data_IF_422982650481
#
_entry.id   IF_422982650481
#
_cell.length_a   1.000
_cell.length_b   1.000
_cell.length_c   1.000
_cell.angle_alpha   90.00
_cell.angle_beta   90.00
_cell.angle_gamma   90.00
#
_symmetry.space_group_name_H-M   'P 1'
#
loop_
_entity.id
_entity.type
_entity.pdbx_description
1 polymer ?
#
# COMPACT_ATOMS: atom_id res chain seq x y z
N UNK A 1 12.00 -25.83 43.69
CA UNK A 1 12.01 -24.73 43.86
C UNK A 1 12.50 -23.40 43.50
N UNK A 2 11.63 -23.02 41.95
CA UNK A 2 12.42 -22.54 41.07
C UNK A 2 11.50 -21.34 40.67
N UNK A 3 11.88 -20.39 40.72
CA UNK A 3 11.34 -19.04 41.19
C UNK A 3 11.53 -18.51 39.66
N UNK A 4 10.33 -18.27 39.05
CA UNK A 4 10.45 -17.97 37.93
C UNK A 4 9.88 -16.49 37.94
N UNK A 5 10.86 -15.98 37.84
CA UNK A 5 10.73 -14.28 36.92
C UNK A 5 9.98 -14.11 36.21
N UNK A 6 8.94 -13.19 36.56
CA UNK A 6 8.24 -12.84 35.32
C UNK A 6 8.46 -11.43 35.25
N UNK A 7 9.32 -11.67 33.58
CA UNK A 7 9.73 -10.40 33.39
C UNK A 7 8.88 -9.33 32.94
N UNK A 8 8.40 -8.46 33.43
CA UNK A 8 7.38 -7.23 33.26
C UNK A 8 7.97 -6.73 32.08
N UNK A 9 7.76 -6.94 31.06
CA UNK A 9 8.30 -5.77 29.95
C UNK A 9 7.77 -4.97 29.70
N UNK A 10 7.93 -3.73 30.60
CA UNK A 10 7.09 -2.33 30.43
C UNK A 10 7.06 -1.73 29.31
N UNK A 11 5.70 -1.88 28.70
CA UNK A 11 5.57 -1.33 27.73
C UNK A 11 6.08 0.31 27.77
N UNK A 12 7.68 0.62 26.56
CA UNK A 12 8.31 1.55 26.32
C UNK A 12 7.19 2.56 25.61
N UNK A 13 6.39 3.48 26.23
CA UNK A 13 5.92 4.58 25.77
C UNK A 13 6.76 5.57 25.16
N UNK A 14 7.67 5.23 23.37
CA UNK A 14 7.78 6.60 22.95
C UNK A 14 7.36 6.88 22.82
N UNK A 15 7.35 8.80 23.17
CA UNK A 15 6.10 9.94 22.27
C UNK A 15 6.78 10.00 21.62
N UNK A 16 5.80 9.92 19.82
CA UNK A 16 5.85 10.23 19.03
C UNK A 16 4.86 11.16 18.61
N UNK A 17 5.68 12.08 17.78
CA UNK A 17 4.94 13.49 17.34
C UNK A 17 4.81 13.57 15.61
N UNK A 18 3.86 13.34 14.85
CA UNK A 18 3.92 13.32 13.79
C UNK A 18 3.18 14.75 13.16
N UNK A 19 3.92 15.72 12.15
CA UNK A 19 3.26 16.41 11.79
C UNK A 19 3.00 16.28 10.55
N UNK A 20 1.88 16.34 9.66
CA UNK A 20 1.87 16.12 8.09
C UNK A 20 1.02 17.55 7.53
N UNK A 21 1.85 18.25 6.28
CA UNK A 21 1.32 19.52 5.77
C UNK A 21 0.99 19.10 4.57
N UNK A 22 -0.02 19.28 3.91
CA UNK A 22 -0.20 19.07 2.50
C UNK A 22 -0.54 20.48 1.49
N UNK A 23 0.19 20.56 0.34
CA UNK A 23 0.30 21.55 -0.11
C UNK A 23 -0.78 21.08 -1.18
N UNK A 24 -2.68 21.90 -0.81
CA UNK A 24 -3.59 21.11 -1.82
C UNK A 24 -3.15 21.00 -3.18
N UNK A 25 -3.72 19.73 -3.91
CA UNK A 25 -3.35 19.65 -5.67
C UNK A 25 -3.84 21.09 -6.27
N UNK A 26 -3.15 21.73 -7.27
CA UNK A 26 -3.68 22.53 -7.95
C UNK A 26 -3.79 22.04 -9.58
N UNK A 27 -4.71 21.69 -9.83
CA UNK A 27 -5.23 21.36 -11.04
C UNK A 27 -5.59 22.22 -11.86
N UNK A 28 -4.35 22.60 -12.97
CA UNK A 28 -4.36 23.34 -13.82
C UNK A 28 -4.77 22.73 -15.19
N UNK A 29 -5.97 23.08 -16.47
CA UNK A 29 -6.19 23.00 -17.61
C UNK A 29 -5.20 23.40 -18.27
N UNK A 30 -3.98 23.06 -19.37
CA UNK A 30 -3.61 23.58 -20.04
C UNK A 30 -4.20 23.49 -21.45
N UNK A 31 -4.99 22.84 -21.57
CA UNK A 31 -5.52 23.07 -22.76
C UNK A 31 -7.18 22.23 -22.91
N UNK A 32 -7.98 22.64 -23.47
CA UNK A 32 -9.01 21.62 -23.79
C UNK A 32 -9.33 22.43 -25.43
N UNK A 33 -10.31 21.68 -25.72
CA UNK A 33 -10.85 22.18 -27.17
C UNK A 33 -12.18 22.73 -27.24
N UNK A 34 -12.58 23.26 -27.64
CA UNK A 34 -14.31 24.03 -27.79
C UNK A 34 -15.21 23.37 -27.13
N UNK A 35 -15.35 21.98 -27.54
CA UNK A 35 -16.21 21.10 -27.08
C UNK A 35 -15.95 20.24 -25.45
N UNK A 36 -14.55 20.66 -25.17
CA UNK A 36 -14.03 19.72 -24.23
C UNK A 36 -13.99 18.45 -23.68
N UNK A 37 -13.68 17.67 -25.19
CA UNK A 37 -13.56 16.23 -25.73
C UNK A 37 -12.47 16.13 -25.17
N UNK A 38 -11.73 17.11 -25.78
CA UNK A 38 -10.20 16.60 -25.83
C UNK A 38 -9.44 17.36 -24.62
N UNK A 39 -8.76 17.03 -23.34
CA UNK A 39 -8.45 17.93 -22.34
C UNK A 39 -7.36 17.86 -22.12
N UNK A 40 -5.86 18.49 -21.67
CA UNK A 40 -4.60 18.17 -21.04
C UNK A 40 -4.81 18.86 -19.90
N UNK A 41 -4.56 18.31 -18.77
CA UNK A 41 -4.24 18.94 -17.13
C UNK A 41 -2.95 18.52 -16.74
N UNK A 42 -2.75 19.91 -15.70
CA UNK A 42 -1.74 19.61 -15.22
C UNK A 42 -1.40 19.38 -13.34
N UNK A 43 -1.23 18.51 -12.60
CA UNK A 43 -1.93 18.22 -11.28
C UNK A 43 -0.62 18.61 -10.99
N UNK A 44 -0.69 19.50 -9.74
CA UNK A 44 0.82 19.93 -9.04
C UNK A 44 0.47 19.32 -7.56
N UNK A 45 0.94 18.62 -6.26
CA UNK A 45 0.73 18.54 -4.87
C UNK A 45 2.13 18.11 -4.38
N UNK A 46 2.30 18.62 -3.18
CA UNK A 46 3.23 18.46 -2.29
C UNK A 46 2.96 18.14 -1.00
N UNK A 47 3.48 17.50 -0.26
CA UNK A 47 3.64 17.11 1.29
C UNK A 47 4.78 17.00 2.02
N UNK A 48 4.77 18.05 2.99
CA UNK A 48 6.00 17.67 3.86
C UNK A 48 5.08 16.67 4.73
N UNK A 49 5.88 16.06 5.91
CA UNK A 49 5.91 15.15 6.84
C UNK A 49 7.03 15.57 7.97
N UNK A 50 7.14 15.48 8.78
CA UNK A 50 7.81 15.74 10.34
C UNK A 50 7.61 14.42 11.19
N UNK A 51 8.44 13.70 11.48
CA UNK A 51 8.65 12.56 12.54
C UNK A 51 9.62 12.73 13.62
N UNK A 52 8.74 13.34 14.56
CA UNK A 52 9.96 12.96 15.79
C UNK A 52 9.38 12.36 16.69
N UNK A 53 10.16 11.48 17.31
CA UNK A 53 10.42 10.74 18.53
C UNK A 53 11.14 10.66 19.45
N UNK A 54 10.67 9.94 20.56
CA UNK A 54 11.83 10.29 21.73
C UNK A 54 11.81 9.18 22.50
N UNK A 55 12.85 8.38 22.47
CA UNK A 55 13.18 7.15 23.37
C UNK A 55 12.98 7.29 24.52
N UNK A 56 12.81 6.38 25.55
CA UNK A 56 13.23 5.98 26.60
C UNK A 56 14.61 6.35 27.34
N UNK A 57 15.31 6.37 28.29
CA UNK A 57 16.19 6.38 28.89
C UNK A 57 17.27 5.03 29.06
N UNK A 58 17.44 4.66 28.00
CA UNK A 58 18.41 3.02 27.73
C UNK A 58 19.40 4.01 26.88
N UNK A 59 20.52 4.08 27.28
CA UNK A 59 21.63 4.43 26.02
C UNK A 59 22.09 3.05 25.68
N UNK A 60 22.07 1.98 25.83
CA UNK A 60 22.23 0.70 25.27
C UNK A 60 21.23 0.21 23.81
N UNK A 61 20.46 0.44 23.98
CA UNK A 61 18.72 0.31 22.98
C UNK A 61 18.84 1.67 21.96
N UNK A 62 18.88 2.72 22.77
CA UNK A 62 18.75 3.94 22.50
C UNK A 62 20.03 4.42 22.80
N UNK A 63 20.58 4.78 21.91
CA UNK A 63 22.22 5.56 21.88
C UNK A 63 22.10 7.19 21.67
N UNK A 64 20.97 7.35 21.02
CA UNK A 64 19.72 9.34 20.79
C UNK A 64 18.57 9.07 20.93
N UNK A 65 18.06 9.15 22.43
CA UNK A 65 16.59 9.48 22.88
C UNK A 65 16.00 10.67 21.60
N UNK A 66 16.09 11.89 21.33
CA UNK A 66 15.71 12.32 20.30
C UNK A 66 16.15 12.27 18.76
N UNK A 67 14.92 11.74 17.95
CA UNK A 67 15.70 11.48 16.46
C UNK A 67 14.30 12.32 15.78
N UNK A 68 14.60 12.58 14.36
CA UNK A 68 13.89 13.16 13.65
C UNK A 68 14.05 12.88 12.26
N UNK A 69 12.97 12.93 11.67
CA UNK A 69 13.22 12.39 10.22
C UNK A 69 11.61 13.61 9.88
N UNK A 70 12.60 14.06 8.54
CA UNK A 70 11.68 15.18 7.59
C UNK A 70 11.65 14.52 5.96
N UNK A 71 10.58 14.08 5.65
CA UNK A 71 10.24 13.95 4.38
C UNK A 71 9.65 15.10 3.50
N UNK A 72 10.25 15.19 2.25
CA UNK A 72 9.15 16.45 1.72
C UNK A 72 8.80 15.44 -0.06
N UNK A 73 7.87 15.68 -0.58
CA UNK A 73 7.38 14.95 -1.46
C UNK A 73 6.41 15.62 -2.10
N UNK A 74 7.19 15.73 -3.66
CA UNK A 74 6.31 16.96 -4.75
C UNK A 74 5.86 15.57 -5.79
N UNK A 75 4.67 15.88 -6.03
CA UNK A 75 4.52 15.30 -7.56
C UNK A 75 3.54 16.03 -8.67
N UNK A 76 4.36 15.65 -9.79
CA UNK A 76 3.39 16.34 -10.89
C UNK A 76 3.19 15.07 -12.23
N UNK A 77 1.54 15.52 -12.26
CA UNK A 77 0.61 15.03 -12.87
C UNK A 77 0.23 15.51 -14.59
N UNK A 78 0.94 14.66 -15.06
CA UNK A 78 -0.04 15.05 -16.63
C UNK A 78 -0.91 14.48 -17.19
N UNK A 79 -2.52 15.03 -16.98
CA UNK A 79 -3.36 14.08 -17.49
C UNK A 79 -3.91 14.45 -18.77
N UNK A 80 -4.22 13.34 -19.97
CA UNK A 80 -4.78 13.67 -20.75
C UNK A 80 -6.24 13.13 -20.92
N UNK A 81 -7.46 13.52 -21.39
CA UNK A 81 -8.57 12.93 -22.12
C UNK A 81 -8.94 13.21 -23.66
N UNK A 82 -9.08 12.29 -23.86
CA UNK A 82 -9.14 12.30 -26.17
C UNK A 82 -10.50 11.61 -26.12
N UNK A 83 -11.71 12.45 -26.07
CA UNK A 83 -12.98 11.74 -25.75
C UNK A 83 -13.49 10.74 -25.04
N UNK A 84 -14.24 9.96 -24.84
CA UNK A 84 -14.76 9.11 -24.11
C UNK A 84 -14.14 8.31 -23.76
N UNK A 85 -13.29 7.50 -25.13
CA UNK A 85 -12.67 6.21 -24.98
C UNK A 85 -11.19 6.19 -24.41
N UNK A 86 -10.75 7.23 -24.35
CA UNK A 86 -9.32 7.21 -24.21
C UNK A 86 -8.45 8.11 -23.08
N UNK A 87 -8.20 7.94 -21.73
CA UNK A 87 -7.39 8.82 -21.03
C UNK A 87 -6.16 8.48 -20.70
N UNK A 88 -5.25 9.12 -20.42
CA UNK A 88 -3.85 8.88 -19.78
C UNK A 88 -3.14 9.41 -18.42
N UNK A 89 -2.39 9.07 -17.93
CA UNK A 89 -1.94 10.03 -17.17
C UNK A 89 -0.40 9.78 -16.99
N UNK A 90 0.41 10.80 -17.21
CA UNK A 90 2.06 10.57 -16.42
C UNK A 90 2.73 11.22 -15.19
N UNK A 91 2.65 10.35 -14.31
CA UNK A 91 3.32 11.06 -12.98
C UNK A 91 4.62 11.27 -12.74
N UNK A 92 4.91 11.97 -12.25
CA UNK A 92 6.44 12.20 -12.09
C UNK A 92 6.76 12.87 -10.12
N UNK A 93 7.63 12.08 -9.48
CA UNK A 93 7.44 12.07 -7.46
C UNK A 93 8.88 12.51 -7.61
N UNK A 94 8.95 13.24 -6.73
CA UNK A 94 10.37 13.56 -6.30
C UNK A 94 10.21 13.10 -4.37
N UNK A 95 11.22 12.88 -4.04
CA UNK A 95 11.19 12.58 -2.50
C UNK A 95 12.85 13.09 -1.85
N UNK A 96 12.60 13.63 -1.03
CA UNK A 96 13.76 14.02 -0.29
C UNK A 96 13.28 14.05 1.17
N UNK A 97 14.17 13.26 1.85
CA UNK A 97 14.69 12.99 3.43
C UNK A 97 15.40 13.18 3.98
N UNK A 98 15.39 13.66 4.86
CA UNK A 98 16.64 13.88 6.21
C UNK A 98 16.06 13.68 7.41
N UNK A 99 17.46 12.60 7.86
CA UNK A 99 17.38 11.88 9.35
C UNK A 99 18.22 12.93 10.28
N UNK A 100 17.57 12.98 11.39
CA UNK A 100 18.60 13.25 12.30
C UNK A 100 20.17 12.37 12.34
N UNK A 101 19.93 10.99 12.34
CA UNK A 101 20.89 10.18 12.40
C UNK A 101 20.66 8.98 11.53
N UNK A 102 21.74 8.00 11.41
CA UNK A 102 20.98 6.85 10.70
C UNK A 102 20.00 6.22 11.46
N UNK A 103 19.93 6.02 13.27
CA UNK A 103 19.08 5.30 13.73
C UNK A 103 17.64 6.06 13.53
N UNK A 104 17.41 6.85 13.86
CA UNK A 104 15.82 7.84 12.80
C UNK A 104 15.53 6.86 11.64
N UNK A 105 16.30 6.76 11.07
CA UNK A 105 15.59 5.88 9.69
C UNK A 105 14.79 4.29 10.28
N UNK A 106 15.41 3.99 11.04
CA UNK A 106 15.34 2.55 11.65
C UNK A 106 13.73 2.51 12.49
N UNK A 107 13.55 4.31 13.07
CA UNK A 107 12.39 4.01 14.28
C UNK A 107 10.98 4.63 13.34
N UNK A 108 10.93 5.20 12.07
CA UNK A 108 10.25 6.14 11.15
C UNK A 108 10.03 4.96 9.87
N UNK A 109 10.54 3.92 9.60
CA UNK A 109 10.05 3.10 8.71
C UNK A 109 8.61 2.39 8.16
N UNK A 110 7.96 2.24 9.13
CA UNK A 110 6.60 2.01 9.04
C UNK A 110 5.90 2.94 9.17
N UNK A 111 5.78 4.30 9.45
CA UNK A 111 4.96 5.46 9.67
C UNK A 111 5.10 6.25 8.43
N UNK A 112 6.51 6.25 7.77
CA UNK A 112 6.68 7.44 6.52
C UNK A 112 6.74 5.90 5.27
N UNK A 113 6.20 6.32 3.85
CA UNK A 113 6.30 5.32 2.85
C UNK A 113 7.81 4.85 2.74
N UNK A 114 7.34 3.53 2.31
CA UNK A 114 8.73 2.79 1.68
C UNK A 114 9.46 3.24 1.04
N UNK A 115 10.83 3.21 1.53
CA UNK A 115 11.60 3.14 0.10
C UNK A 115 12.01 2.37 -0.79
N UNK A 116 11.68 0.81 -0.49
CA UNK A 116 11.98 -0.25 -0.98
C UNK A 116 11.93 0.00 -2.58
N UNK A 117 12.23 -0.63 -3.05
CA UNK A 117 11.89 -1.02 -4.74
C UNK A 117 10.41 -1.34 -5.09
N UNK A 118 9.60 -0.55 -5.37
CA UNK A 118 8.57 -1.27 -5.92
C UNK A 118 7.90 -2.27 -6.40
N UNK A 119 7.35 -3.89 -6.20
CA UNK A 119 7.36 -4.97 -6.82
C UNK A 119 6.49 -4.87 -8.01
N UNK A 120 6.91 -5.81 -8.95
CA UNK A 120 5.83 -5.71 -10.44
C UNK A 120 6.34 -4.27 -11.22
N UNK A 121 7.75 -4.26 -11.39
CA UNK A 121 8.21 -3.15 -12.59
C UNK A 121 8.96 -4.09 -13.23
N UNK A 122 9.24 -3.99 -14.87
CA UNK A 122 9.63 -4.22 -15.47
C UNK A 122 11.04 -3.64 -15.22
N UNK A 123 11.01 -2.27 -14.81
CA UNK A 123 12.41 -1.39 -14.93
C UNK A 123 11.48 -0.03 -13.73
N UNK A 124 12.49 0.10 -12.78
CA UNK A 124 12.45 1.00 -11.76
C UNK A 124 11.58 2.29 -12.43
N UNK A 125 12.77 2.63 -13.12
CA UNK A 125 12.40 4.41 -13.72
C UNK A 125 12.85 5.35 -12.40
N UNK A 126 13.71 5.09 -11.75
CA UNK A 126 14.11 5.92 -10.69
C UNK A 126 15.65 6.70 -10.49
N UNK A 127 15.94 7.19 -9.88
CA UNK A 127 17.13 7.49 -9.54
C UNK A 127 17.24 8.21 -7.96
N UNK A 128 18.16 7.72 -7.42
CA UNK A 128 18.36 7.58 -6.01
C UNK A 128 19.89 8.20 -6.11
N UNK A 129 19.79 9.48 -4.82
CA UNK A 129 20.91 10.04 -4.30
C UNK A 129 20.72 10.03 -3.01
N UNK A 130 22.49 8.84 -2.00
CA UNK A 130 22.66 8.83 -0.77
C UNK A 130 23.66 9.71 -0.25
N UNK A 131 23.53 10.44 0.34
CA UNK A 131 24.81 11.35 1.14
C UNK A 131 25.65 10.09 1.54
N UNK A 132 26.98 10.43 2.10
CA UNK A 132 27.84 9.51 2.45
C UNK A 132 27.93 9.26 3.97
N UNK A 133 26.87 9.76 5.02
CA UNK A 133 26.60 9.70 6.05
C UNK A 133 25.01 8.96 6.34
N UNK A 134 24.80 8.59 4.97
CA UNK A 134 23.41 8.18 5.26
C UNK A 134 22.61 8.81 5.95
N UNK A 135 22.30 9.82 5.98
CA UNK A 135 21.11 11.23 6.51
C UNK A 135 20.51 12.13 5.65
N UNK A 136 20.42 11.83 4.95
CA UNK A 136 19.92 12.63 3.50
C UNK A 136 19.82 11.21 2.17
N UNK A 137 18.13 11.54 2.09
CA UNK A 137 17.88 10.68 0.64
C UNK A 137 17.30 11.51 -0.30
N UNK A 138 17.79 11.74 -1.67
CA UNK A 138 16.83 12.01 -2.74
C UNK A 138 16.38 11.35 -3.79
N UNK A 139 15.24 10.85 -3.92
CA UNK A 139 14.72 9.89 -4.91
C UNK A 139 13.68 10.90 -5.98
N UNK A 140 13.93 10.39 -7.23
CA UNK A 140 12.82 11.13 -7.66
C UNK A 140 12.44 9.61 -8.96
N UNK A 141 11.10 9.35 -9.69
CA UNK A 141 10.50 8.82 -10.12
C UNK A 141 9.53 8.55 -11.17
N UNK A 142 9.21 7.91 -11.78
CA UNK A 142 7.75 7.77 -12.84
C UNK A 142 7.11 6.81 -12.21
N UNK A 143 6.12 7.80 -11.28
CA UNK A 143 5.18 6.85 -10.79
C UNK A 143 4.12 6.20 -11.39
N UNK A 144 3.66 6.79 -12.30
CA UNK A 144 2.29 6.99 -13.17
C UNK A 144 2.73 6.75 -14.49
N UNK A 145 2.92 6.09 -15.82
CA UNK A 145 2.58 5.88 -17.30
C UNK A 145 1.52 5.22 -17.58
N UNK A 146 0.34 5.64 -17.70
CA UNK A 146 -0.89 4.41 -17.97
C UNK A 146 -1.70 5.43 -18.89
N UNK A 147 -1.96 4.31 -20.18
CA UNK A 147 -3.46 4.76 -21.12
C UNK A 147 -4.10 3.80 -20.70
N UNK A 148 -6.01 4.82 -20.44
CA UNK A 148 -7.11 3.47 -20.22
C UNK A 148 -7.75 3.80 -21.46
N UNK A 149 -8.17 2.79 -22.17
CA UNK A 149 -9.27 2.53 -23.43
C UNK A 149 -10.60 2.36 -22.94
N UNK A 150 -11.39 2.88 -22.99
CA UNK A 150 -13.23 2.76 -22.18
C UNK A 150 -13.35 2.43 -23.56
N UNK A 151 -14.19 1.19 -23.55
CA UNK A 151 -15.08 0.40 -24.25
C UNK A 151 -16.73 0.10 -24.11
N UNK A 152 -17.64 0.27 -24.59
CA UNK A 152 -18.68 -0.44 -24.76
C UNK A 152 -18.98 -1.56 -22.88
N UNK A 153 -18.01 -2.06 -23.37
CA UNK A 153 -18.51 -3.45 -22.42
C UNK A 153 -17.28 -3.53 -21.07
N UNK A 154 -16.48 -2.60 -21.04
CA UNK A 154 -15.31 -2.11 -19.72
C UNK A 154 -14.02 -1.32 -20.34
N UNK A 155 -13.26 -1.72 -19.84
CA UNK A 155 -11.76 -0.94 -19.50
C UNK A 155 -10.42 -2.12 -19.85
N UNK A 156 -9.69 -1.41 -20.67
CA UNK A 156 -8.05 -1.89 -21.24
C UNK A 156 -7.19 -1.03 -20.43
N UNK A 157 -6.54 -1.14 -19.82
CA UNK A 157 -5.63 -0.17 -18.74
C UNK A 157 -4.16 -0.78 -19.26
N UNK A 158 -2.99 0.07 -19.75
CA UNK A 158 -1.79 -0.06 -19.89
C UNK A 158 -0.65 0.41 -19.23
N UNK A 159 0.23 -0.36 -18.66
CA UNK A 159 1.13 1.15 -18.43
C UNK A 159 1.33 0.72 -16.78
N UNK A 160 2.21 1.76 -16.23
CA UNK A 160 2.40 1.78 -14.72
C UNK A 160 1.33 2.37 -13.84
N UNK A 161 0.58 1.50 -13.55
CA UNK A 161 -0.89 2.53 -12.70
C UNK A 161 -0.54 1.63 -11.20
N UNK A 162 -1.54 2.24 -10.33
CA UNK A 162 -2.05 1.92 -9.32
C UNK A 162 -3.21 0.91 -9.01
N UNK A 163 -2.58 -0.48 -8.38
CA UNK A 163 -4.17 -1.34 -8.58
C UNK A 163 -4.21 -1.34 -6.90
N UNK A 164 -5.34 -2.06 -6.42
CA UNK A 164 -5.18 -2.02 -4.70
C UNK A 164 -6.13 -3.30 -5.14
N UNK A 165 -6.14 -4.28 -4.49
CA UNK A 165 -7.04 -5.01 -3.60
C UNK A 165 -7.24 -5.18 -2.19
N UNK A 166 -8.89 -6.08 -1.92
CA UNK A 166 -9.22 -5.38 -0.50
C UNK A 166 -9.57 -4.58 -0.13
N UNK A 167 -10.34 -4.49 1.48
CA UNK A 167 -10.78 -3.74 1.78
C UNK A 167 -10.82 -3.40 3.15
N UNK A 168 -8.98 -4.59 3.87
CA UNK A 168 -8.72 -3.81 5.12
C UNK A 168 -7.94 -2.24 5.06
N UNK A 169 -8.25 -1.58 6.18
CA UNK A 169 -7.82 -0.03 6.39
C UNK A 169 -6.47 -0.02 6.97
N UNK A 170 -6.05 -1.17 7.78
CA UNK A 170 -4.70 -0.70 7.97
C UNK A 170 -3.31 -1.99 7.45
N UNK A 171 -3.89 -3.07 7.57
CA UNK A 171 -3.67 -4.35 6.96
C UNK A 171 -4.40 -5.05 5.06
N UNK A 172 -3.80 -5.66 4.46
CA UNK A 172 -4.35 -6.38 3.70
C UNK A 172 -4.44 -7.97 3.80
N UNK A 173 -4.53 -8.78 3.68
CA UNK A 173 -4.83 -10.17 3.35
C UNK A 173 -4.59 -10.84 1.41
N UNK A 174 -5.32 -9.41 0.41
CA UNK A 174 -5.55 -9.86 -0.41
C UNK A 174 -4.68 -8.80 -1.56
N UNK A 175 -4.54 -7.82 -0.82
CA UNK A 175 -3.15 -7.11 -1.36
C UNK A 175 -2.20 -7.23 -2.09
N UNK A 176 -1.61 -7.63 -2.86
CA UNK A 176 0.00 -8.46 -3.49
C UNK A 176 0.47 -7.56 -4.31
N UNK A 177 -0.04 -6.31 -4.51
CA UNK A 177 1.09 -5.53 -5.54
C UNK A 177 1.46 -4.20 -5.13
N UNK A 178 1.16 -3.26 -3.94
CA UNK A 178 2.05 -2.58 -3.54
C UNK A 178 1.02 -1.98 -2.13
N UNK A 179 0.70 -2.69 -1.26
CA UNK A 179 0.07 -2.08 0.08
C UNK A 179 1.09 -1.38 0.48
N UNK A 180 -0.13 -0.14 1.39
CA UNK A 180 0.85 0.62 2.38
C UNK A 180 1.08 -0.71 3.60
N UNK A 181 2.15 0.37 4.01
CA UNK A 181 2.71 -0.14 5.79
C UNK A 181 1.61 0.05 6.51
N UNK A 182 1.47 -0.87 7.59
CA UNK A 182 -0.02 -0.61 8.48
C UNK A 182 0.38 0.29 8.89
N UNK A 183 1.23 1.38 9.78
CA UNK A 183 1.62 2.14 10.23
C UNK A 183 1.62 4.04 9.62
N UNK A 184 1.65 2.93 8.01
CA UNK A 184 1.66 4.58 6.91
C UNK A 184 0.77 5.52 7.00
N UNK A 185 1.18 6.80 7.19
CA UNK A 185 -0.28 7.69 7.60
C UNK A 185 -0.82 8.40 6.23
N UNK A 186 0.38 8.34 5.35
CA UNK A 186 0.43 9.00 3.94
C UNK A 186 -0.18 7.98 2.62
N UNK A 187 -1.43 7.55 2.86
CA UNK A 187 -1.95 6.41 1.93
C UNK A 187 -2.36 6.95 0.39
N UNK A 188 -2.87 8.31 0.04
CA UNK A 188 -2.62 8.83 -1.00
C UNK A 188 -2.34 7.99 -2.10
N UNK A 189 -1.05 7.89 -2.06
CA UNK A 189 -0.33 7.80 -3.45
C UNK A 189 0.72 6.83 -3.11
N UNK A 190 -0.86 5.29 -3.58
CA UNK A 190 -0.03 4.14 -4.07
C UNK A 190 0.76 3.89 -5.36
N UNK A 191 2.12 3.17 -4.78
CA UNK A 191 3.05 3.22 -5.90
C UNK A 191 2.43 2.33 -7.04
N UNK A 192 2.79 2.90 -8.45
CA UNK A 192 2.35 1.98 -9.52
C UNK A 192 3.10 1.16 -9.45
N UNK A 193 2.33 -0.49 -10.27
CA UNK A 193 2.92 -1.54 -10.81
C UNK A 193 2.91 -1.56 -12.59
N UNK A 194 3.68 -1.90 -13.02
CA UNK A 194 3.71 -2.31 -14.52
C UNK A 194 2.57 -3.02 -15.20
N UNK A 195 1.65 -2.72 -15.81
CA UNK A 195 0.70 -3.72 -15.66
C UNK A 195 -0.41 -3.77 -16.63
N UNK A 196 -1.03 -4.66 -17.16
CA UNK A 196 -2.31 -4.82 -18.31
C UNK A 196 -3.06 -5.41 -17.20
N UNK A 197 -4.15 -4.23 -17.52
CA UNK A 197 -5.91 -4.66 -16.75
C UNK A 197 -6.80 -4.60 -17.89
N UNK A 198 -7.60 -5.46 -17.79
CA UNK A 198 -8.80 -5.54 -18.46
C UNK A 198 -9.99 -5.86 -17.60
N UNK A 199 -10.85 -5.15 -17.66
CA UNK A 199 -11.78 -5.13 -16.82
C UNK A 199 -13.35 -5.14 -17.93
N UNK A 200 -13.87 -5.99 -17.44
CA UNK A 200 -15.55 -6.20 -17.97
C UNK A 200 -16.40 -6.03 -16.67
N UNK A 201 -17.25 -4.93 -17.64
CA UNK A 201 -18.89 -5.26 -16.89
C UNK A 201 -19.55 -6.19 -16.86
N UNK A 202 -19.96 -6.47 -16.28
CA UNK A 202 -21.14 -8.35 -16.22
C UNK A 202 -22.88 -7.45 -16.15
N UNK A 203 -22.47 -6.58 -15.09
CA UNK A 203 -23.86 -5.72 -15.09
C UNK A 203 -23.70 -4.54 -14.36
N UNK A 204 -24.55 -3.28 -14.04
CA UNK A 204 -23.74 -1.86 -13.26
C UNK A 204 -23.71 -2.23 -12.04
N UNK A 205 -23.86 -3.31 -11.38
CA UNK A 205 -23.05 -3.53 -10.29
C UNK A 205 -22.14 -4.71 -10.38
N UNK A 206 -21.57 -5.08 -10.75
CA UNK A 206 -20.54 -6.74 -10.94
C UNK A 206 -19.69 -6.32 -12.17
N UNK A 207 -18.63 -6.71 -12.03
CA UNK A 207 -17.53 -6.95 -13.42
C UNK A 207 -16.68 -7.86 -12.90
N UNK A 208 -15.63 -8.56 -13.72
CA UNK A 208 -14.51 -9.33 -14.11
C UNK A 208 -13.08 -8.50 -14.32
N UNK A 209 -12.25 -8.71 -13.70
CA UNK A 209 -10.83 -8.39 -14.14
C UNK A 209 -10.05 -8.95 -14.29
N UNK A 210 -8.91 -9.01 -15.41
CA UNK A 210 -7.75 -9.84 -15.66
C UNK A 210 -6.65 -9.06 -15.61
N UNK A 211 -5.74 -9.15 -14.80
CA UNK A 211 -4.38 -8.59 -14.04
C UNK A 211 -3.12 -9.11 -14.60
N UNK A 212 -2.63 -8.63 -15.77
CA UNK A 212 -1.29 -9.31 -15.53
C UNK A 212 -0.54 -8.32 -15.28
N UNK A 213 0.40 -8.26 -13.78
CA UNK A 213 1.02 -7.29 -13.35
C UNK A 213 3.06 -7.93 -13.92
N UNK A 214 3.65 -7.10 -14.42
CA UNK A 214 5.16 -7.69 -14.92
C UNK A 214 6.19 -7.34 -14.06
N UNK A 215 7.07 -8.23 -13.12
CA UNK A 215 8.44 -7.72 -13.01
C UNK A 215 9.59 -8.45 -14.34
N UNK A 216 10.89 -7.78 -13.76
CA UNK A 216 11.37 -8.27 -14.87
C UNK A 216 11.81 -9.78 -14.83
N UNK A 217 11.32 -10.82 -14.55
CA UNK A 217 11.35 -12.00 -14.84
C UNK A 217 9.89 -12.69 -14.23
N UNK A 218 9.18 -13.86 -15.13
CA UNK A 218 8.03 -14.63 -14.89
C UNK A 218 7.87 -14.80 -13.43
N UNK A 219 9.22 -15.12 -13.01
CA UNK A 219 8.42 -15.40 -11.28
C UNK A 219 8.73 -14.08 -10.43
N UNK A 220 8.59 -13.01 -11.04
CA UNK A 220 8.82 -11.63 -9.92
C UNK A 220 7.35 -11.28 -11.30
N UNK A 221 6.39 -11.70 -11.79
CA UNK A 221 5.16 -11.49 -12.45
C UNK A 221 4.26 -11.69 -11.77
N UNK A 222 3.09 -11.68 -11.93
CA UNK A 222 1.59 -11.93 -11.21
C UNK A 222 0.60 -11.40 -12.22
N UNK A 223 -0.61 -13.25 -12.72
CA UNK A 223 -1.47 -13.00 -13.05
C UNK A 223 -2.57 -13.30 -13.04
N UNK A 224 -3.70 -12.15 -11.97
CA UNK A 224 -4.58 -12.68 -10.92
C UNK A 224 -5.65 -12.48 -11.95
N UNK A 225 -6.80 -13.09 -11.53
CA UNK A 225 -8.59 -12.96 -12.05
C UNK A 225 -8.98 -12.33 -10.77
N UNK A 226 -9.93 -11.42 -10.77
CA UNK A 226 -10.82 -10.78 -9.68
C UNK A 226 -12.31 -10.55 -10.50
N UNK A 227 -13.41 -11.49 -9.29
CA UNK A 227 -14.40 -10.62 -9.58
C UNK A 227 -14.77 -10.18 -8.68
N UNK A 228 -15.63 -9.25 -8.77
CA UNK A 228 -16.72 -8.01 -7.90
C UNK A 228 -17.83 -7.86 -8.10
N UNK A 229 -18.93 -7.58 -6.84
CA UNK A 229 -20.35 -7.32 -7.24
C UNK A 229 -20.36 -6.92 -5.56
N UNK A 230 -21.45 -5.84 -6.16
CA UNK A 230 -22.39 -5.68 -4.83
C UNK A 230 -23.58 -6.19 -4.97
N UNK A 231 -23.86 -6.61 -3.71
CA UNK A 231 -25.24 -7.27 -3.20
C UNK A 231 -26.21 -7.02 -2.19
N UNK A 232 -27.13 -5.33 -2.46
CA UNK A 232 -27.49 -4.58 -1.57
C UNK A 232 -26.85 -3.69 -0.83
N UNK A 233 -25.94 -3.56 0.25
CA UNK A 233 -25.20 -2.91 1.04
C UNK A 233 -24.31 -3.59 1.54
N UNK A 234 -23.77 -5.35 0.46
CA UNK A 234 -22.64 -5.93 1.13
C UNK A 234 -22.28 -5.95 -1.17
N UNK A 235 -20.65 -5.51 -0.29
CA UNK A 235 -19.46 -5.58 -1.15
C UNK A 235 -18.51 -6.95 -1.49
N UNK A 236 -18.46 -7.27 -2.11
CA UNK A 236 -17.57 -8.73 -2.34
C UNK A 236 -16.94 -8.81 -3.08
N UNK A 237 -15.66 -9.70 -3.27
CA UNK A 237 -14.38 -9.21 -4.06
C UNK A 237 -14.46 -11.01 -3.96
N UNK A 238 -14.18 -11.65 -5.07
CA UNK A 238 -13.34 -12.97 -4.63
C UNK A 238 -11.90 -12.88 -6.00
N UNK A 239 -10.80 -12.72 -5.71
CA UNK A 239 -9.46 -13.05 -6.35
C UNK A 239 -8.78 -14.40 -6.36
N UNK A 240 -8.66 -14.77 -7.38
CA UNK A 240 -7.37 -15.76 -7.66
C UNK A 240 -5.83 -15.72 -8.95
N UNK A 241 -5.56 -16.83 -8.97
CA UNK A 241 -4.11 -16.50 -9.50
C UNK A 241 -2.69 -16.36 -8.81
N UNK A 242 -2.03 -16.34 -9.96
CA UNK A 242 -0.33 -16.89 -9.17
C UNK A 242 0.08 -15.13 -8.82
N UNK A 243 0.99 -15.04 -7.89
CA UNK A 243 1.70 -13.87 -7.58
C UNK A 243 3.07 -14.47 -7.11
N UNK A 244 4.00 -13.94 -7.86
CA UNK A 244 6.01 -14.49 -8.10
C UNK A 244 5.79 -15.88 -8.26
N UNK A 245 6.01 -16.49 -7.03
CA UNK A 245 6.28 -18.29 -7.38
C UNK A 245 4.71 -18.32 -6.90
N UNK A 246 3.85 -17.93 -5.80
CA UNK A 246 3.30 -18.41 -5.33
C UNK A 246 1.70 -18.23 -5.97
N UNK A 247 1.08 -19.55 -5.74
CA UNK A 247 -0.59 -19.30 -6.30
C UNK A 247 -1.71 -18.99 -5.09
N UNK A 248 -2.13 -18.32 -5.77
CA UNK A 248 -3.30 -17.46 -4.79
C UNK A 248 -4.56 -17.65 -4.88
N UNK A 249 -5.44 -17.84 -3.61
CA UNK A 249 -7.12 -17.87 -3.67
C UNK A 249 -7.18 -17.03 -2.37
N UNK A 250 -8.12 -15.82 -2.94
CA UNK A 250 -8.42 -14.63 -1.60
C UNK A 250 -10.06 -14.59 -2.14
N UNK A 251 -10.47 -13.60 -0.56
CA UNK A 251 -12.13 -13.04 -1.31
C UNK A 251 -11.80 -12.00 -0.04
N UNK A 252 -12.37 -10.83 -0.43
CA UNK A 252 -13.16 -10.05 0.48
C UNK A 252 -14.39 -10.07 0.62
N UNK A 253 -15.37 -9.14 1.91
CA UNK A 253 -16.70 -8.60 2.02
C UNK A 253 -16.40 -7.14 2.85
N UNK A 254 -17.09 -6.82 2.53
CA UNK A 254 -17.63 -5.20 3.34
C UNK A 254 -18.74 -4.91 3.70
N UNK A 255 -19.68 -4.32 4.60
CA UNK A 255 -21.06 -4.34 4.43
C UNK A 255 -21.13 -2.51 5.57
N UNK A 256 -21.73 -1.77 5.20
CA UNK A 256 -22.24 -0.56 5.76
C UNK A 256 -23.79 -0.73 6.61
N UNK A 257 -23.30 -0.42 7.94
CA UNK A 257 -24.43 -1.15 8.37
C UNK A 257 -24.55 0.19 9.66
N UNK A 258 -25.98 1.37 8.98
CA UNK A 258 -25.68 2.48 9.74
C UNK A 258 -24.33 3.25 9.85
N UNK A 259 -24.57 4.01 11.15
CA UNK A 259 -22.62 4.52 11.05
C UNK A 259 -21.31 3.93 11.34
N UNK A 260 -22.11 2.45 11.32
CA UNK A 260 -20.89 1.16 11.05
C UNK A 260 -20.29 0.75 9.93
N UNK A 261 -19.27 0.88 9.96
CA UNK A 261 -18.79 -0.65 8.45
C UNK A 261 -18.03 -1.77 9.45
N UNK A 262 -18.09 -2.54 8.76
CA UNK A 262 -17.69 -3.85 8.62
C UNK A 262 -16.98 -4.49 7.73
N UNK A 263 -15.85 -5.51 7.79
CA UNK A 263 -15.23 -5.71 6.73
C UNK A 263 -14.05 -6.88 6.94
N UNK A 264 -13.83 -7.90 6.12
CA UNK A 264 -13.10 -9.34 5.89
C UNK A 264 -12.65 -9.29 4.91
N UNK A 265 -11.69 -10.06 5.06
CA UNK A 265 -10.35 -10.75 3.82
C UNK A 265 -9.41 -11.81 4.43
N UNK A 266 -9.71 -12.64 3.43
CA UNK A 266 -8.89 -14.04 3.82
C UNK A 266 -8.73 -14.34 2.11
N UNK A 267 -7.19 -15.17 2.76
CA UNK A 267 -6.51 -15.47 1.06
C UNK A 267 -5.44 -16.84 1.77
N UNK A 268 -5.49 -17.32 0.84
CA UNK A 268 -4.73 -19.11 0.57
C UNK A 268 -3.48 -18.62 -0.29
N UNK A 269 -2.11 -19.09 0.23
CA UNK A 269 -1.02 -18.94 -0.74
C UNK A 269 -1.02 -20.43 -0.99
N UNK A 270 -0.15 -21.04 -1.92
CA UNK A 270 0.17 -22.04 -2.11
C UNK A 270 2.09 -21.87 -3.02
N UNK A 271 2.55 -21.97 -1.47
CA UNK A 271 4.62 -21.31 -1.75
C UNK A 271 5.21 -22.72 -2.42
N UNK A 272 6.26 -22.65 -3.22
CA UNK A 272 7.48 -23.43 -3.31
C UNK A 272 8.46 -23.48 -2.22
N UNK A 273 8.33 -22.07 -1.11
CA UNK A 273 9.25 -22.14 -0.35
C UNK A 273 8.51 -22.85 1.11
N UNK A 274 9.24 -23.12 1.59
CA UNK A 274 8.73 -24.12 3.30
C UNK A 274 8.79 -22.91 3.89
N UNK A 275 7.45 -22.94 4.76
CA UNK A 275 7.77 -21.92 6.15
C UNK A 275 8.27 -22.30 7.33
N UNK A 276 8.34 -21.49 8.24
CA UNK A 276 9.60 -22.38 9.48
C UNK A 276 8.49 -22.68 10.45
N UNK A 277 7.39 -21.98 10.50
CA UNK A 277 6.33 -22.46 11.49
C UNK A 277 4.96 -23.29 11.29
N UNK A 278 5.41 -24.02 9.55
CA UNK A 278 4.23 -25.60 9.23
C UNK A 278 3.27 -25.08 8.55
N UNK A 279 3.16 -23.70 8.40
CA UNK A 279 2.10 -23.38 7.53
C UNK A 279 0.69 -23.92 8.18
N UNK A 280 -0.75 -23.81 7.09
CA UNK A 280 -2.17 -23.91 7.34
C UNK A 280 -2.08 -25.64 7.56
N UNK A 281 -2.65 -25.92 8.75
CA UNK A 281 -3.20 -27.56 8.86
C UNK A 281 -1.54 -28.31 9.11
N UNK A 282 -0.57 -27.66 9.45
CA UNK A 282 0.64 -28.35 9.37
C UNK A 282 1.58 -28.67 7.91
N UNK A 283 1.11 -27.99 7.14
CA UNK A 283 1.62 -28.09 5.73
C UNK A 283 2.42 -26.95 5.34
N UNK A 284 3.85 -26.60 5.83
CA UNK A 284 4.78 -25.89 5.40
C UNK A 284 4.09 -25.12 3.78
N UNK A 285 3.85 -25.53 2.40
CA UNK A 285 3.65 -25.06 1.47
C UNK A 285 2.36 -24.45 1.37
N UNK A 286 1.67 -24.71 2.32
CA UNK A 286 0.21 -23.71 1.96
C UNK A 286 -0.10 -22.90 3.56
N UNK A 287 -0.20 -21.13 3.26
CA UNK A 287 -0.23 -20.25 4.09
C UNK A 287 -1.38 -19.58 3.97
N UNK A 288 -2.33 -18.85 4.97
CA UNK A 288 -3.08 -18.55 5.24
C UNK A 288 -2.60 -17.29 5.53
N UNK A 289 -3.78 -16.04 5.25
CA UNK A 289 -3.87 -14.68 6.02
C UNK A 289 -5.56 -14.39 6.42
N UNK A 290 -5.60 -13.65 7.35
CA UNK A 290 -6.89 -13.20 7.70
C UNK A 290 -6.87 -11.65 8.07
N UNK A 291 -7.84 -10.89 7.80
CA UNK A 291 -7.68 -9.56 8.03
C UNK A 291 -9.90 -9.59 8.08
N UNK A 292 -10.33 -8.86 9.92
CA UNK A 292 -11.27 -8.70 10.41
C UNK A 292 -11.09 -7.26 10.18
N UNK A 293 -11.81 -6.35 10.47
CA UNK A 293 -12.20 -5.17 11.04
C UNK A 293 -13.84 -4.63 10.96
N UNK A 294 -13.88 -3.30 11.51
CA UNK A 294 -14.88 -2.35 11.56
C UNK A 294 -14.73 -1.34 12.04
N UNK A 295 -15.30 -0.02 11.58
CA UNK A 295 -15.58 0.91 12.37
C UNK A 295 -16.86 1.77 12.60
N UNK A 296 -16.69 2.87 13.46
CA UNK A 296 -17.71 3.65 13.88
C UNK A 296 -17.46 4.93 13.71
N UNK A 297 -18.78 5.44 13.18
CA UNK A 297 -18.45 7.13 13.54
C UNK A 297 -19.55 7.65 14.18
N UNK A 298 -19.09 8.28 15.65
CA UNK A 298 -19.95 9.15 16.23
C UNK A 298 -19.94 10.09 15.90
N UNK A 299 -21.41 10.88 15.84
CA UNK A 299 -21.71 11.92 15.94
C UNK A 299 -21.07 13.24 17.26
N UNK A 300 -19.81 13.03 17.52
CA UNK A 300 -19.17 14.08 18.47
C UNK A 300 -18.08 15.22 17.89
N UNK A 301 -18.82 16.81 17.98
CA UNK A 301 -18.18 17.75 17.31
C UNK A 301 -18.11 17.80 15.40
N UNK A 302 -17.30 17.29 15.31
CA UNK A 302 -16.92 17.02 13.79
C UNK A 302 -17.11 15.98 13.04
N UNK A 303 -17.24 14.46 14.34
CA UNK A 303 -16.98 13.06 13.86
C UNK A 303 -16.25 12.80 14.83
N UNK A 304 -16.23 11.80 15.21
CA UNK A 304 -15.04 10.74 15.95
C UNK A 304 -15.22 9.52 14.95
N UNK A 305 -14.11 8.72 14.96
CA UNK A 305 -14.47 7.88 13.73
C UNK A 305 -13.11 6.91 14.58
N UNK A 306 -14.08 5.61 15.13
CA UNK A 306 -12.91 4.58 15.99
C UNK A 306 -12.73 3.47 14.80
N UNK A 307 -12.01 2.88 14.54
CA UNK A 307 -11.10 1.92 13.86
C UNK A 307 -10.69 0.82 14.36
N UNK A 308 -11.04 -0.51 14.21
CA UNK A 308 -10.37 -1.58 14.91
C UNK A 308 -10.22 -2.62 13.85
N UNK A 309 -8.91 -2.97 14.21
CA UNK A 309 -8.25 -4.56 12.93
C UNK A 309 -8.01 -5.32 13.43
N UNK A 310 -7.71 -6.95 13.19
CA UNK A 310 -7.52 -8.13 13.87
C UNK A 310 -6.31 -8.17 12.19
N UNK A 311 -5.07 -9.13 12.13
CA UNK A 311 -4.82 -9.49 11.05
C UNK A 311 -4.00 -10.67 11.87
N UNK A 312 -3.70 -11.96 10.79
CA UNK A 312 -3.30 -12.81 10.60
C UNK A 312 -2.46 -13.00 9.66
N UNK A 313 -1.47 -13.54 10.08
CA UNK A 313 -0.23 -13.89 8.73
C UNK A 313 0.59 -15.02 9.37
N UNK A 314 0.00 -15.98 8.42
CA UNK A 314 1.11 -17.40 7.95
C UNK A 314 2.06 -17.01 7.81
N UNK A 315 2.92 -15.91 6.65
CA UNK A 315 3.96 -15.54 6.47
C UNK A 315 4.93 -15.29 7.66
N UNK A 316 4.49 -14.55 8.82
CA UNK A 316 5.08 -14.39 9.88
C UNK A 316 5.87 -15.13 10.27
N UNK A 317 7.20 -14.73 11.39
CA UNK A 317 7.54 -15.62 12.58
C UNK A 317 7.38 -16.25 13.49
N UNK A 318 7.53 -16.85 14.29
CA UNK A 318 6.94 -17.00 15.56
C UNK A 318 8.39 -16.92 16.82
N UNK A 319 9.34 -17.18 15.89
CA UNK A 319 10.76 -16.87 17.01
C UNK A 319 11.33 -16.05 16.19
N UNK A 320 12.18 -15.05 16.92
CA UNK A 320 12.76 -14.14 16.88
C UNK A 320 13.76 -14.72 16.85
N UNK A 321 14.54 -15.62 16.55
CA UNK A 321 15.79 -16.61 15.94
C UNK A 321 15.46 -17.16 14.81
N UNK A 322 14.28 -17.26 14.27
CA UNK A 322 14.28 -17.40 12.96
C UNK A 322 14.06 -16.32 11.70
N UNK A 323 13.55 -15.34 12.05
CA UNK A 323 13.86 -13.77 11.89
C UNK A 323 15.47 -13.42 11.31
N UNK A 324 16.70 -13.14 12.40
CA UNK A 324 17.90 -13.68 12.35
C UNK A 324 18.17 -14.33 11.20
N UNK A 325 18.20 -15.33 10.80
CA UNK A 325 18.70 -16.37 9.78
C UNK A 325 18.03 -16.49 8.29
N UNK A 326 17.22 -15.21 8.17
CA UNK A 326 16.88 -15.45 6.58
C UNK A 326 16.96 -13.67 5.90
#
# INVERSE_FOLDING_TARGET
>A
MGCCRRQFVAGLLAAVSLGVVGIPACAIEIWSDEEGQRTVGLDVSGKWSSLNSHAPDDPTLYPQRDTWTELFRLRLGLNVQYYDWLSGELAYEQRAKWLSNRAAGAAGGDILPSEAAAPFRIRQLDWEITEAKEVFFYRHEIDRAVAAFHVDWGEVTLGRQAIGLGRGRLFSAVDVFAPFSPLEIDREWRRGVDAVRIERHISDTSSVDLIGAFGQTWEQSALLGRARGYFGDIDAELIFGKRAKDTMLGGTVSAAVGDAEAHGELAFFNTPETQPDGGLWGNDHQVGKLVVGGSYTFNVGNGLTLLGEYHYSGFGVKNIDDATNR
#
